data_IF_822076625860
#
_entry.id   IF_822076625860
#
_cell.length_a   1.000
_cell.length_b   1.000
_cell.length_c   1.000
_cell.angle_alpha   90.00
_cell.angle_beta   90.00
_cell.angle_gamma   90.00
#
_symmetry.space_group_name_H-M   'P 1'
#
loop_
_entity.id
_entity.type
_entity.pdbx_description
1 polymer ?
#
# COMPACT_ATOMS: atom_id res chain seq x y z
N UNK A 1 -19.24 5.45 10.82
CA UNK A 1 -20.11 5.82 10.33
C UNK A 1 -20.75 5.71 9.33
N UNK A 2 -19.70 4.93 8.69
CA UNK A 2 -20.12 4.45 6.99
C UNK A 2 -21.43 3.35 6.83
N UNK A 3 -21.28 2.79 7.88
CA UNK A 3 -22.02 1.49 8.15
C UNK A 3 -23.06 1.64 8.66
N UNK A 4 -23.74 3.14 8.75
CA UNK A 4 -25.12 3.24 9.19
C UNK A 4 -26.39 2.98 8.68
N UNK A 5 -25.95 3.74 7.06
CA UNK A 5 -26.77 3.41 5.85
C UNK A 5 -26.98 2.05 5.91
N UNK A 6 -26.25 1.47 6.26
CA UNK A 6 -27.04 -0.63 5.86
C UNK A 6 -27.63 -1.07 7.12
N UNK A 7 -27.49 -0.42 8.10
CA UNK A 7 -28.07 -0.69 9.29
C UNK A 7 -29.68 -0.61 9.74
N UNK A 8 -30.11 -1.79 10.10
CA UNK A 8 -31.79 -2.19 10.63
C UNK A 8 -31.77 -2.53 11.54
N UNK A 9 -32.33 -2.03 12.78
CA UNK A 9 -31.60 -2.64 14.36
C UNK A 9 -32.76 -3.94 14.23
N UNK A 10 -33.83 -4.15 13.49
CA UNK A 10 -34.33 -5.50 13.40
C UNK A 10 -34.10 -6.55 12.49
N UNK A 11 -33.16 -6.37 11.54
CA UNK A 11 -32.49 -7.15 10.28
C UNK A 11 -31.32 -7.22 10.13
N UNK A 12 -30.87 -7.47 11.38
CA UNK A 12 -28.82 -8.34 11.50
C UNK A 12 -28.30 -8.97 9.99
N UNK A 13 -29.03 -9.83 9.54
CA UNK A 13 -29.01 -11.03 8.36
C UNK A 13 -29.12 -9.96 7.00
N UNK A 14 -29.68 -8.95 6.70
CA UNK A 14 -30.12 -8.06 5.62
C UNK A 14 -29.02 -7.19 5.41
N UNK A 15 -28.28 -6.77 7.06
CA UNK A 15 -27.11 -5.43 7.49
C UNK A 15 -25.83 -6.09 6.37
N UNK A 16 -25.68 -7.37 7.00
CA UNK A 16 -24.07 -8.27 6.84
C UNK A 16 -24.57 -8.25 4.90
N UNK A 17 -26.04 -8.63 4.55
CA UNK A 17 -25.77 -9.22 3.07
C UNK A 17 -25.68 -7.59 1.97
N UNK A 18 -26.50 -6.50 2.73
CA UNK A 18 -25.79 -5.63 1.92
C UNK A 18 -24.54 -5.26 2.27
N UNK A 19 -23.78 -4.62 3.38
CA UNK A 19 -22.99 -4.32 3.28
C UNK A 19 -21.66 -5.37 2.85
N UNK A 20 -21.54 -6.81 2.66
CA UNK A 20 -21.11 -7.48 1.39
C UNK A 20 -21.20 -7.34 0.00
N UNK A 21 -22.51 -6.88 -0.63
CA UNK A 21 -22.77 -6.34 -1.53
C UNK A 21 -22.41 -4.74 -1.89
N UNK A 22 -22.00 -4.13 -0.90
CA UNK A 22 -21.55 -3.11 -1.30
C UNK A 22 -20.38 -3.03 -1.15
N UNK A 23 -19.16 -4.02 -0.53
CA UNK A 23 -17.86 -4.47 -0.75
C UNK A 23 -17.74 -4.67 -1.95
N UNK A 24 -18.59 -5.95 -2.54
CA UNK A 24 -18.65 -6.39 -3.53
C UNK A 24 -18.45 -5.26 -4.56
N UNK A 25 -19.33 -4.29 -4.98
CA UNK A 25 -19.04 -3.31 -5.92
C UNK A 25 -17.92 -2.75 -5.78
N UNK A 26 -17.34 -2.48 -4.53
CA UNK A 26 -16.12 -1.29 -4.18
C UNK A 26 -14.99 -2.52 -5.27
N UNK A 27 -14.79 -3.82 -4.30
CA UNK A 27 -14.26 -4.63 -5.07
C UNK A 27 -14.00 -4.73 -6.84
N UNK A 28 -15.27 -4.73 -7.28
CA UNK A 28 -15.34 -4.58 -8.84
C UNK A 28 -14.83 -2.88 -9.42
N UNK A 29 -14.94 -2.09 -8.53
CA UNK A 29 -14.08 -0.50 -8.59
C UNK A 29 -12.97 -0.64 -8.58
N UNK A 30 -12.27 -1.11 -7.61
CA UNK A 30 -10.86 -1.39 -7.38
C UNK A 30 -10.29 -1.85 -8.64
N UNK A 31 -10.67 -3.11 -9.17
CA UNK A 31 -10.03 -4.13 -10.80
C UNK A 31 -10.47 -2.64 -11.93
N UNK A 32 -11.37 -2.30 -11.98
CA UNK A 32 -11.79 -1.64 -12.99
C UNK A 32 -10.71 -0.09 -13.26
N UNK A 33 -10.52 0.34 -11.72
CA UNK A 33 -9.92 1.51 -11.87
C UNK A 33 -8.26 0.94 -12.00
N UNK A 34 -7.87 0.28 -11.16
CA UNK A 34 -6.93 -0.37 -11.80
C UNK A 34 -6.03 -0.74 -13.15
N UNK A 35 -7.56 -1.25 -13.95
CA UNK A 35 -6.99 -1.84 -14.80
C UNK A 35 -7.30 -0.71 -16.00
N UNK A 36 -7.88 0.58 -15.47
CA UNK A 36 -8.05 1.82 -16.33
C UNK A 36 -6.48 2.77 -16.26
N UNK A 37 -6.02 3.11 -14.85
CA UNK A 37 -5.02 3.31 -14.97
C UNK A 37 -3.68 2.77 -15.44
N UNK A 38 -3.54 1.34 -15.52
CA UNK A 38 -2.91 0.26 -16.33
C UNK A 38 -2.60 0.82 -17.44
N UNK A 39 -3.72 0.80 -18.34
CA UNK A 39 -4.15 1.33 -19.52
C UNK A 39 -3.45 2.06 -20.46
N UNK A 40 -3.60 3.52 -19.11
CA UNK A 40 -2.66 4.66 -19.25
C UNK A 40 -0.97 4.77 -19.12
N UNK A 41 -0.49 3.66 -18.13
CA UNK A 41 0.61 3.66 -17.77
C UNK A 41 1.40 2.67 -17.93
N UNK A 42 1.28 1.55 -18.75
CA UNK A 42 1.79 0.50 -19.43
C UNK A 42 1.22 0.10 -20.64
N UNK A 43 -0.10 0.42 -21.01
CA UNK A 43 -1.13 0.05 -22.17
C UNK A 43 -1.78 -1.01 -22.00
N UNK A 44 -2.42 -1.43 -23.32
CA UNK A 44 -3.90 -2.65 -23.16
C UNK A 44 -3.36 -3.76 -22.43
N UNK A 45 -2.33 -4.23 -23.19
CA UNK A 45 -2.00 -5.53 -22.93
C UNK A 45 -1.65 -6.00 -21.10
N UNK A 46 -0.66 -5.28 -20.82
CA UNK A 46 -0.26 -5.16 -19.64
C UNK A 46 -1.61 -4.97 -18.48
N UNK A 47 -2.21 -3.73 -18.66
CA UNK A 47 -3.59 -3.98 -18.08
C UNK A 47 -4.39 -4.54 -17.95
N UNK A 48 -4.49 -5.52 -19.15
CA UNK A 48 -5.45 -6.61 -18.53
C UNK A 48 -4.38 -7.57 -17.85
N UNK A 49 -3.41 -7.72 -17.65
CA UNK A 49 -2.70 -8.97 -16.98
C UNK A 49 -2.98 -8.74 -15.70
N UNK A 50 -2.69 -6.75 -15.45
CA UNK A 50 -2.89 -6.18 -13.74
C UNK A 50 -4.33 -6.39 -13.33
N UNK A 51 -5.08 -5.69 -14.64
CA UNK A 51 -6.79 -6.14 -14.01
C UNK A 51 -6.97 -7.39 -13.49
N UNK A 52 -7.03 -8.66 -14.01
CA UNK A 52 -6.51 -9.79 -13.75
C UNK A 52 -6.06 -10.39 -12.61
N UNK A 53 -4.68 -10.45 -11.95
CA UNK A 53 -4.05 -10.15 -11.25
C UNK A 53 -4.61 -9.59 -9.95
N UNK A 54 -5.66 -8.47 -10.25
CA UNK A 54 -6.08 -8.02 -8.86
C UNK A 54 -7.67 -8.67 -8.68
N UNK A 55 -8.00 -8.76 -9.78
CA UNK A 55 -9.35 -9.65 -9.73
C UNK A 55 -9.63 -11.24 -9.22
N UNK A 56 -8.32 -11.70 -9.57
CA UNK A 56 -8.18 -13.44 -9.13
C UNK A 56 -7.52 -13.12 -7.53
N UNK A 57 -6.86 -12.52 -7.26
CA UNK A 57 -6.52 -12.04 -5.74
C UNK A 57 -7.26 -12.73 -4.79
N UNK A 58 -6.79 -13.76 -4.20
CA UNK A 58 -7.72 -14.56 -3.06
C UNK A 58 -7.94 -13.65 -1.68
N UNK A 59 -6.80 -13.14 -1.42
CA UNK A 59 -6.62 -11.77 0.09
C UNK A 59 -8.01 -10.64 -0.43
N UNK A 60 -7.90 -9.70 -1.72
CA UNK A 60 -8.77 -9.24 -1.77
C UNK A 60 -10.43 -9.87 -1.85
N UNK A 61 -10.03 -10.63 -2.35
CA UNK A 61 -11.61 -11.59 -2.34
C UNK A 61 -12.36 -11.99 -1.02
N UNK A 62 -11.14 -12.78 -0.29
CA UNK A 62 -11.29 -12.94 1.09
C UNK A 62 -11.88 -11.84 2.35
N UNK A 63 -11.64 -10.79 2.21
CA UNK A 63 -11.59 -9.45 2.44
C UNK A 63 -13.31 -8.88 2.48
N UNK A 64 -14.02 -9.33 1.43
CA UNK A 64 -15.21 -8.93 0.91
C UNK A 64 -15.97 -9.32 2.01
N UNK A 65 -16.11 -10.44 2.83
CA UNK A 65 -17.19 -10.50 3.51
C UNK A 65 -16.92 -10.34 5.46
N UNK A 66 -15.45 -9.78 5.09
CA UNK A 66 -15.48 -9.29 6.43
C UNK A 66 -16.05 -7.80 6.65
N UNK A 67 -15.90 -6.98 8.38
CA UNK A 67 -16.44 -5.73 8.18
C UNK A 67 -15.31 -5.17 8.41
N UNK A 68 -14.43 -5.22 7.80
CA UNK A 68 -13.49 -4.38 7.70
C UNK A 68 -13.26 -3.23 6.27
N UNK A 69 -12.24 -2.99 6.46
CA UNK A 69 -12.20 -1.13 6.14
C UNK A 69 -10.86 -1.25 4.65
N UNK A 70 -10.85 -2.25 4.78
CA UNK A 70 -9.63 -2.75 3.37
C UNK A 70 -10.38 -2.58 1.75
N UNK A 71 -11.20 -2.69 1.63
CA UNK A 71 -12.02 -2.84 0.35
C UNK A 71 -12.62 -1.14 0.35
N UNK A 72 -12.70 -0.71 0.83
CA UNK A 72 -13.34 0.97 0.95
C UNK A 72 -12.02 1.55 0.79
N UNK A 73 -10.71 1.42 1.77
CA UNK A 73 -9.44 1.99 2.00
C UNK A 73 -8.76 1.88 0.33
N UNK A 74 -8.64 0.33 -0.59
CA UNK A 74 -7.93 0.55 -1.63
C UNK A 74 -8.60 1.45 -2.88
N UNK A 75 -9.78 1.53 -2.40
CA UNK A 75 -10.82 2.03 -3.37
C UNK A 75 -9.89 3.53 -3.78
N UNK A 76 -10.65 4.60 -2.34
CA UNK A 76 -10.43 5.38 -2.03
C UNK A 76 -8.36 5.35 -2.39
N UNK A 77 -7.64 4.88 -2.01
CA UNK A 77 -6.20 5.18 -2.14
C UNK A 77 -5.80 5.17 -3.95
N UNK A 78 -6.77 3.98 -4.50
CA UNK A 78 -6.73 4.20 -6.22
C UNK A 78 -7.17 5.17 -7.19
N UNK A 79 -8.32 6.09 -6.09
CA UNK A 79 -8.43 7.35 -6.57
C UNK A 79 -7.62 8.10 -6.34
N UNK A 80 -7.11 8.51 -5.12
CA UNK A 80 -6.10 9.23 -5.30
C UNK A 80 -4.82 8.94 -5.82
N UNK A 81 -4.24 7.99 -5.89
CA UNK A 81 -3.28 7.77 -6.91
C UNK A 81 -3.42 7.93 -8.46
N UNK A 82 -4.66 7.21 -9.03
CA UNK A 82 -5.01 8.31 -10.40
C UNK A 82 -5.28 9.50 -10.20
N UNK A 83 -5.64 10.36 -9.69
CA UNK A 83 -5.74 11.85 -9.78
C UNK A 83 -4.55 12.33 -9.94
N UNK A 84 -3.42 11.50 -8.50
CA UNK A 84 -2.34 12.77 -8.23
C UNK A 84 -1.48 12.52 -9.72
N UNK A 85 -1.89 10.96 -10.62
CA UNK A 85 -0.75 10.98 -11.82
C UNK A 85 -1.65 11.99 -12.92
N UNK A 86 -3.36 11.82 -12.82
CA UNK A 86 -3.14 12.81 -14.15
C UNK A 86 -3.39 13.99 -13.97
N UNK A 87 -3.61 14.68 -12.96
CA UNK A 87 -2.88 16.11 -12.51
C UNK A 87 -1.41 16.56 -12.98
N UNK A 88 -0.33 15.44 -12.36
CA UNK A 88 1.09 16.19 -12.89
C UNK A 88 1.40 15.84 -14.25
N UNK A 89 0.25 15.13 -15.04
CA UNK A 89 0.63 15.26 -16.71
C UNK A 89 -0.19 15.61 -17.23
N UNK A 90 -1.35 16.57 -16.73
CA UNK A 90 -2.08 17.67 -17.72
C UNK A 90 -1.91 18.47 -18.14
N UNK A 91 -1.22 19.24 -18.95
CA UNK A 91 -1.06 20.21 -19.68
C UNK A 91 -1.62 21.39 -19.48
N UNK A 92 -3.28 21.07 -19.26
CA UNK A 92 -4.08 22.02 -19.29
C UNK A 92 -4.24 22.53 -17.97
N UNK A 93 -3.87 23.89 -17.72
CA UNK A 93 -3.96 24.96 -16.31
C UNK A 93 -5.08 24.46 -15.15
N UNK A 94 -5.70 24.58 -15.88
CA UNK A 94 -7.81 23.97 -14.43
C UNK A 94 -7.58 22.94 -14.12
N UNK A 95 -7.50 21.94 -15.34
CA UNK A 95 -7.89 20.61 -15.39
C UNK A 95 -6.90 20.45 -14.09
N UNK A 96 -5.32 20.82 -14.58
CA UNK A 96 -3.96 20.23 -13.28
C UNK A 96 -5.09 21.11 -12.00
N UNK A 97 -5.11 21.66 -11.77
CA UNK A 97 -5.53 22.20 -10.45
C UNK A 97 -6.71 21.24 -10.12
N UNK A 98 -7.58 21.36 -10.75
CA UNK A 98 -8.87 20.40 -10.57
C UNK A 98 -8.41 19.00 -9.75
N UNK A 99 -7.72 18.88 -10.84
CA UNK A 99 -7.35 16.91 -10.43
C UNK A 99 -5.87 16.96 -9.31
N UNK A 100 -5.48 18.18 -9.25
CA UNK A 100 -4.64 17.84 -7.71
C UNK A 100 -5.25 18.39 -6.68
N UNK A 101 -6.09 19.02 -6.89
CA UNK A 101 -7.24 19.11 -5.56
C UNK A 101 -8.00 18.17 -5.17
N UNK A 102 -8.74 17.44 -6.21
CA UNK A 102 -9.57 15.97 -6.10
C UNK A 102 -8.55 15.08 -5.30
N UNK A 103 -6.97 15.40 -6.00
CA UNK A 103 -6.04 14.06 -5.21
C UNK A 103 -5.85 14.18 -3.82
N UNK A 104 -5.94 15.85 -3.49
CA UNK A 104 -5.59 15.93 -2.11
C UNK A 104 -7.13 15.51 -1.23
N UNK A 105 -8.00 15.93 -1.67
CA UNK A 105 -9.29 15.64 -0.92
C UNK A 105 -9.57 13.74 -1.27
N UNK A 106 -9.32 13.29 -2.23
CA UNK A 106 -9.32 11.32 -2.33
C UNK A 106 -8.28 10.92 -1.14
N UNK A 107 -6.85 11.82 -1.05
CA UNK A 107 -5.87 11.43 0.02
C UNK A 107 -6.42 11.46 1.74
N UNK A 108 -7.11 13.08 1.93
CA UNK A 108 -7.59 12.89 3.11
C UNK A 108 -9.30 12.34 3.19
N UNK A 109 -9.61 11.49 2.62
CA UNK A 109 -10.74 10.59 2.65
C UNK A 109 -9.96 9.00 2.74
N UNK A 110 -8.84 8.75 2.25
CA UNK A 110 -7.95 7.48 2.18
C UNK A 110 -7.80 7.84 4.07
N UNK A 111 -7.14 9.03 4.49
CA UNK A 111 -6.44 8.98 5.26
C UNK A 111 -7.65 8.72 6.86
N UNK A 112 -9.37 8.98 6.76
CA UNK A 112 -9.93 9.18 7.36
C UNK A 112 -10.20 7.43 7.19
N UNK A 113 -9.94 6.95 6.52
CA UNK A 113 -10.44 5.12 6.61
C UNK A 113 -9.36 4.43 7.56
N UNK A 114 -7.77 4.97 6.76
CA UNK A 114 -6.60 4.88 7.53
C UNK A 114 -5.50 5.93 7.70
N UNK A 115 -5.06 6.13 8.61
CA UNK A 115 -3.95 7.07 8.91
C UNK A 115 -2.33 7.12 8.01
N UNK A 116 -2.41 6.21 7.56
CA UNK A 116 -1.21 5.10 6.80
C UNK A 116 -0.51 6.23 6.13
N UNK A 117 -1.22 7.08 4.94
CA UNK A 117 -0.49 8.06 4.36
C UNK A 117 -0.46 9.59 5.10
N UNK A 118 -1.20 9.87 6.07
CA UNK A 118 -1.62 11.27 6.12
C UNK A 118 0.23 11.98 6.55
N UNK A 119 1.16 10.89 6.73
CA UNK A 119 2.57 11.94 6.61
C UNK A 119 3.11 12.59 5.32
N UNK A 120 2.53 11.65 4.45
CA UNK A 120 2.91 12.04 2.92
C UNK A 120 2.95 13.21 2.27
N UNK A 121 2.09 14.19 2.99
CA UNK A 121 1.92 15.19 2.72
C UNK A 121 3.17 16.42 3.48
N UNK A 122 3.33 15.93 4.65
CA UNK A 122 4.16 16.66 5.16
C UNK A 122 5.51 16.45 4.69
N UNK A 123 6.10 14.92 4.40
CA UNK A 123 7.22 15.07 3.33
C UNK A 123 7.47 15.87 2.16
N UNK A 124 6.52 15.64 1.31
CA UNK A 124 6.05 16.18 0.22
C UNK A 124 6.49 17.77 0.07
N UNK A 125 5.66 18.27 1.47
CA UNK A 125 5.80 20.02 1.98
C UNK A 125 7.62 20.46 2.26
N UNK A 126 8.10 19.24 3.26
CA UNK A 126 9.17 19.46 3.20
C UNK A 126 10.36 19.54 2.42
N UNK A 127 10.21 17.99 1.33
CA UNK A 127 10.67 17.95 -0.14
C UNK A 127 10.80 19.72 -0.24
N UNK A 128 9.61 20.33 -0.72
CA UNK A 128 9.69 21.36 -1.09
C UNK A 128 10.29 22.66 -0.80
N UNK A 129 10.52 22.70 0.89
CA UNK A 129 11.21 23.32 1.19
C UNK A 129 12.91 23.22 1.14
N UNK A 130 13.01 21.93 1.19
CA UNK A 130 14.62 21.72 1.55
C UNK A 130 15.23 22.00 -0.08
N UNK A 131 14.52 21.27 -1.38
CA UNK A 131 15.33 20.66 -2.46
C UNK A 131 14.48 21.90 -3.59
N UNK A 132 15.51 22.80 -4.10
CA UNK A 132 15.46 23.66 -5.33
C UNK A 132 14.43 22.76 -6.47
N UNK A 133 14.88 21.63 -6.72
CA UNK A 133 14.03 20.74 -7.73
C UNK A 133 12.37 20.75 -7.36
N UNK A 134 12.19 20.69 -5.97
CA UNK A 134 10.47 20.38 -5.90
C UNK A 134 9.99 21.97 -5.34
N UNK A 135 11.46 23.03 -5.07
CA UNK A 135 10.39 24.43 -5.27
C UNK A 135 9.92 24.77 -6.73
N UNK A 136 9.75 24.46 -7.45
CA UNK A 136 9.54 25.01 -8.70
C UNK A 136 7.57 23.99 -8.74
N UNK A 137 7.65 23.13 -7.72
CA UNK A 137 6.53 22.45 -7.82
C UNK A 137 5.41 23.35 -6.65
N UNK A 138 5.90 24.57 -6.15
CA UNK A 138 5.20 24.64 -5.06
C UNK A 138 3.59 25.07 -5.11
N UNK A 139 3.73 25.43 -6.33
CA UNK A 139 1.72 25.80 -6.70
C UNK A 139 1.20 24.69 -6.47
N UNK A 140 1.58 23.37 -7.43
CA UNK A 140 0.80 22.13 -7.05
C UNK A 140 0.87 21.68 -5.63
N UNK A 141 1.58 21.49 -5.45
CA UNK A 141 1.70 21.12 -3.75
C UNK A 141 0.74 21.88 -2.97
N UNK A 142 0.69 23.03 -2.83
CA UNK A 142 -0.18 23.93 -2.33
C UNK A 142 -1.62 23.39 -2.52
N UNK A 143 -1.82 23.72 -3.86
CA UNK A 143 -2.71 22.95 -4.57
C UNK A 143 -3.26 21.72 -3.73
N UNK A 144 -2.43 20.93 -3.62
CA UNK A 144 -3.04 19.47 -3.32
C UNK A 144 -3.12 19.15 -2.29
N UNK A 145 -2.16 20.08 -1.23
CA UNK A 145 -2.42 20.18 0.30
C UNK A 145 -3.86 21.11 0.98
N UNK A 146 -4.50 21.94 0.05
CA UNK A 146 -5.70 22.54 0.82
C UNK A 146 -6.58 21.61 0.60
N UNK A 147 -6.52 20.51 -0.60
CA UNK A 147 -7.46 19.75 -1.31
C UNK A 147 -7.85 18.75 0.18
N UNK A 148 -6.09 18.85 0.39
CA UNK A 148 -6.16 17.35 1.99
C UNK A 148 -6.66 18.06 3.09
N UNK A 149 -6.52 19.41 3.25
CA UNK A 149 -6.90 19.73 4.41
C UNK A 149 -8.19 20.09 4.82
N UNK A 150 -9.19 20.52 3.47
CA UNK A 150 -10.21 20.37 3.47
C UNK A 150 -11.33 19.37 4.35
N UNK A 151 -10.66 18.10 3.95
CA UNK A 151 -11.07 16.93 4.82
C UNK A 151 -10.60 16.91 6.21
N UNK A 152 -8.88 16.73 5.83
CA UNK A 152 -8.33 16.49 7.59
C UNK A 152 -8.46 17.40 8.67
N UNK A 153 -8.54 18.55 8.26
CA UNK A 153 -8.21 20.14 9.14
C UNK A 153 -9.83 19.56 9.92
N UNK A 154 -10.93 19.25 9.68
CA UNK A 154 -12.18 19.00 10.60
C UNK A 154 -12.11 18.56 11.59
N UNK A 155 -11.63 16.89 10.73
CA UNK A 155 -11.14 16.15 11.98
C UNK A 155 -10.27 15.80 12.71
N UNK A 156 -9.18 16.46 12.44
CA UNK A 156 -7.97 16.96 14.06
C UNK A 156 -8.76 18.07 14.97
N UNK A 157 -8.73 18.98 14.13
CA UNK A 157 -9.80 19.99 14.96
C UNK A 157 -10.59 19.21 16.16
N UNK A 158 -11.80 17.99 15.76
CA UNK A 158 -12.63 17.26 16.41
C UNK A 158 -11.57 16.62 17.14
N UNK A 159 -10.78 16.16 16.96
CA UNK A 159 -9.85 14.97 17.21
C UNK A 159 -9.27 15.63 18.98
N UNK A 160 -8.41 17.09 18.18
CA UNK A 160 -7.43 17.66 19.62
C UNK A 160 -8.59 18.18 20.48
N UNK A 161 -10.10 18.19 20.57
CA UNK A 161 -11.33 18.42 21.61
C UNK A 161 -10.88 16.83 22.35
N UNK A 162 -11.11 16.01 22.27
CA UNK A 162 -10.94 14.43 22.79
C UNK A 162 -10.06 14.39 23.83
N UNK A 163 -9.63 14.35 25.07
CA UNK A 163 -8.95 14.24 25.89
C UNK A 163 -8.36 12.47 26.11
N UNK A 164 -6.85 12.54 25.97
CA UNK A 164 -6.64 11.07 25.43
C UNK A 164 -6.61 10.84 23.88
N UNK A 165 -6.91 11.32 23.36
CA UNK A 165 -7.04 10.60 22.33
C UNK A 165 -6.75 11.22 20.98
N UNK A 166 -4.94 11.72 21.07
CA UNK A 166 -4.26 12.20 19.88
C UNK A 166 -3.48 11.07 19.11
N UNK A 167 -3.30 11.24 17.83
CA UNK A 167 -2.79 10.56 17.03
C UNK A 167 -1.54 10.31 17.58
N UNK A 168 -0.83 10.82 18.03
CA UNK A 168 0.73 10.73 18.46
C UNK A 168 0.33 9.41 19.10
N UNK A 169 -0.42 8.89 20.10
CA UNK A 169 -0.94 7.48 20.52
C UNK A 169 -0.80 6.34 19.81
N UNK A 170 -1.38 6.12 18.35
CA UNK A 170 -1.49 5.34 17.86
C UNK A 170 -0.15 5.04 16.74
N UNK A 171 0.54 6.37 16.78
CA UNK A 171 1.61 5.98 16.04
C UNK A 171 3.05 5.75 17.24
N UNK A 172 2.99 5.75 18.18
CA UNK A 172 3.63 5.26 19.39
C UNK A 172 3.49 3.53 19.64
N UNK A 173 2.31 3.15 19.78
CA UNK A 173 1.54 1.98 19.65
C UNK A 173 2.52 1.40 18.30
N UNK A 174 2.25 1.46 17.02
CA UNK A 174 2.60 0.93 16.08
C UNK A 174 3.95 0.90 15.89
N UNK A 175 5.03 1.61 16.00
CA UNK A 175 5.83 2.05 16.58
C UNK A 175 6.69 0.87 17.48
N UNK A 176 6.13 0.55 18.36
CA UNK A 176 6.34 -0.31 19.68
C UNK A 176 6.30 -1.23 19.12
N UNK A 177 4.81 -1.99 18.71
CA UNK A 177 4.66 -3.27 18.68
C UNK A 177 5.74 -3.63 17.47
N UNK A 178 5.56 -2.57 16.33
CA UNK A 178 6.70 -3.25 14.95
C UNK A 178 8.03 -3.71 15.54
N UNK A 179 8.44 -2.88 16.47
CA UNK A 179 10.14 -2.74 17.35
C UNK A 179 10.26 -4.30 17.49
N UNK A 180 9.21 -5.52 18.27
CA UNK A 180 9.70 -7.05 18.22
C UNK A 180 10.22 -7.64 17.38
N UNK A 181 11.41 -8.42 17.11
CA UNK A 181 12.09 -8.94 16.03
C UNK A 181 11.20 -10.27 16.21
N UNK A 182 10.75 -10.59 14.64
CA UNK A 182 10.21 -11.36 14.22
C UNK A 182 8.76 -11.29 14.71
N UNK A 183 8.19 -10.61 15.38
CA UNK A 183 6.67 -10.25 15.81
C UNK A 183 6.75 -11.17 17.01
N UNK A 184 7.72 -11.59 17.95
CA UNK A 184 7.91 -12.33 19.02
C UNK A 184 8.36 -11.69 20.40
N UNK A 185 8.21 -11.80 21.69
CA UNK A 185 8.73 -11.00 22.58
C UNK A 185 10.13 -12.13 23.21
N UNK A 186 11.54 -11.72 23.22
CA UNK A 186 12.42 -12.53 23.35
C UNK A 186 12.62 -13.91 22.83
N UNK A 187 11.97 -13.62 21.47
CA UNK A 187 12.04 -15.06 20.46
C UNK A 187 11.28 -16.49 20.82
N UNK A 188 9.64 -16.12 21.58
CA UNK A 188 8.64 -16.66 22.64
C UNK A 188 7.68 -17.18 21.22
N UNK A 189 7.94 -18.67 20.46
CA UNK A 189 6.41 -18.27 19.98
C UNK A 189 5.52 -18.17 19.91
N UNK A 190 5.03 -18.82 20.94
CA UNK A 190 3.31 -18.48 21.91
C UNK A 190 3.18 -17.28 21.49
N UNK A 191 3.97 -16.11 21.92
CA UNK A 191 3.77 -14.50 21.91
C UNK A 191 3.87 -14.21 20.31
N UNK A 192 3.43 -15.18 19.69
CA UNK A 192 3.72 -14.50 17.98
C UNK A 192 2.71 -13.71 17.41
N UNK A 193 2.94 -12.38 16.90
CA UNK A 193 1.66 -11.79 16.55
C UNK A 193 1.40 -10.95 17.13
N UNK A 194 1.55 -10.97 18.90
CA UNK A 194 0.84 -10.02 19.53
C UNK A 194 2.02 -10.31 20.75
N UNK A 195 3.75 -9.73 20.46
CA UNK A 195 4.28 -9.87 21.18
C UNK A 195 4.08 -9.12 22.53
N UNK A 196 3.56 -7.67 22.27
CA UNK A 196 3.26 -6.75 23.57
C UNK A 196 2.29 -6.88 24.63
N UNK A 197 1.55 -8.27 24.04
CA UNK A 197 0.70 -8.51 25.23
C UNK A 197 1.36 -9.39 26.53
N UNK A 198 1.08 -8.39 27.40
CA UNK A 198 1.92 -8.98 29.02
C UNK A 198 3.16 -8.44 29.11
N UNK A 199 3.55 -7.63 28.07
CA UNK A 199 5.34 -7.01 27.82
C UNK A 199 4.63 -5.74 29.47
N UNK A 200 5.64 -6.30 30.16
CA UNK A 200 5.65 -4.45 31.71
C UNK A 200 5.71 -3.32 30.83
N UNK A 201 6.44 -3.36 29.95
CA UNK A 201 7.55 -1.94 29.01
C UNK A 201 6.67 -1.35 28.29
N UNK A 202 5.48 -1.96 27.47
CA UNK A 202 4.23 -1.37 27.01
C UNK A 202 3.61 -0.64 27.04
N UNK A 203 3.19 -0.01 28.11
CA UNK A 203 2.31 0.91 28.97
C UNK A 203 3.47 1.63 28.67
N UNK A 204 4.92 2.04 28.74
CA UNK A 204 5.63 2.70 29.28
C UNK A 204 6.16 4.02 27.77
N UNK A 205 6.36 2.10 26.94
CA UNK A 205 7.20 2.59 25.62
C UNK A 205 5.63 3.19 24.34
N UNK A 206 4.33 2.74 24.92
CA UNK A 206 3.44 3.86 23.89
C UNK A 206 2.29 4.77 24.32
N UNK A 207 3.17 5.27 25.55
CA UNK A 207 3.27 6.34 25.65
C UNK A 207 3.11 7.95 24.77
N UNK A 208 3.70 7.46 24.16
CA UNK A 208 4.38 8.60 23.35
C UNK A 208 5.21 8.61 22.23
N UNK A 209 5.23 9.20 21.13
CA UNK A 209 6.61 8.17 19.93
C UNK A 209 7.61 8.65 20.70
N UNK A 210 8.28 9.94 21.30
CA UNK A 210 9.10 9.94 21.94
C UNK A 210 9.80 8.86 22.61
N UNK A 211 9.23 7.93 23.45
CA UNK A 211 8.98 6.63 24.63
C UNK A 211 9.12 5.78 23.31
N UNK A 212 8.48 5.52 22.74
CA UNK A 212 8.27 4.29 21.28
C UNK A 212 10.04 4.57 20.90
N UNK A 213 10.50 5.74 20.21
CA UNK A 213 11.58 5.68 19.65
C UNK A 213 12.56 5.28 21.08
N UNK A 214 12.94 5.97 21.88
CA UNK A 214 13.89 5.55 22.85
C UNK A 214 14.07 3.94 23.12
N UNK A 215 12.49 3.29 23.38
CA UNK A 215 12.84 2.06 23.47
C UNK A 215 13.16 0.86 22.41
N UNK A 216 13.25 1.42 20.74
CA UNK A 216 13.42 1.04 19.57
C UNK A 216 14.62 1.84 19.56
N UNK A 217 15.26 2.90 20.17
CA UNK A 217 16.84 2.52 20.23
C UNK A 217 17.82 2.22 21.21
N UNK A 218 16.91 1.93 22.41
CA UNK A 218 17.73 0.55 23.30
C UNK A 218 18.14 -0.65 23.04
N UNK A 219 16.77 -0.99 22.24
CA UNK A 219 16.84 -2.50 21.53
C UNK A 219 17.98 -2.22 20.74
N UNK A 220 17.84 -1.65 19.22
CA UNK A 220 18.97 -1.27 18.79
C UNK A 220 20.57 -1.06 19.49
N UNK A 221 21.01 -0.62 20.11
CA UNK A 221 21.86 -0.28 21.50
C UNK A 221 22.02 -2.13 22.08
N UNK A 222 21.19 -2.61 22.40
CA UNK A 222 21.57 -3.93 22.66
C UNK A 222 21.95 -5.40 21.97
N UNK A 223 21.36 -4.79 20.78
CA UNK A 223 20.97 -6.09 19.64
C UNK A 223 20.54 -5.25 18.45
N UNK A 224 21.75 -4.82 17.95
CA UNK A 224 22.41 -3.77 16.62
C UNK A 224 22.16 -4.99 15.80
N UNK A 225 23.12 -6.14 15.49
CA UNK A 225 22.55 -7.08 13.73
C UNK A 225 21.39 -7.79 13.95
N UNK A 226 20.57 -8.02 15.50
CA UNK A 226 18.98 -8.46 15.35
C UNK A 226 18.25 -7.59 14.86
N UNK A 227 18.25 -6.44 15.42
CA UNK A 227 17.44 -5.32 15.30
C UNK A 227 17.75 -4.77 13.04
N UNK A 228 19.09 -4.54 12.87
CA UNK A 228 19.05 -4.13 11.73
C UNK A 228 18.64 -5.42 10.81
N UNK A 229 18.66 -6.63 11.53
CA UNK A 229 17.76 -7.98 10.62
C UNK A 229 16.62 -7.73 10.27
N UNK A 230 16.01 -7.62 11.24
CA UNK A 230 14.63 -6.91 11.43
C UNK A 230 14.18 -6.07 10.90
N UNK A 231 14.63 -5.42 11.14
CA UNK A 231 14.42 -3.71 10.03
C UNK A 231 14.47 -3.70 8.36
N UNK A 232 15.79 -4.30 8.12
CA UNK A 232 16.01 -4.65 6.37
C UNK A 232 15.45 -5.65 5.50
N UNK A 233 15.15 -6.77 6.57
CA UNK A 233 14.84 -8.41 5.85
C UNK A 233 13.75 -8.98 6.31
N UNK A 234 13.31 -8.80 7.79
CA UNK A 234 12.58 -9.09 8.74
C UNK A 234 10.91 -8.76 8.10
N UNK A 235 11.25 -7.28 8.34
CA UNK A 235 9.82 -6.63 8.36
C UNK A 235 9.48 -6.36 6.56
N UNK A 236 10.16 -6.43 6.07
CA UNK A 236 9.66 -6.61 4.15
C UNK A 236 9.27 -8.13 4.11
N UNK A 237 9.47 -9.05 4.77
CA UNK A 237 9.06 -10.17 4.56
C UNK A 237 7.84 -10.62 5.15
N UNK A 238 7.34 -9.92 6.40
CA UNK A 238 6.55 -10.03 6.92
C UNK A 238 5.09 -8.83 6.35
N UNK A 239 5.42 -8.07 5.79
CA UNK A 239 4.97 -7.23 5.53
C UNK A 239 4.11 -7.69 4.13
N UNK A 240 4.89 -8.96 3.17
CA UNK A 240 4.56 -9.53 2.27
C UNK A 240 4.29 -10.89 2.57
N UNK A 241 4.48 -11.04 3.94
CA UNK A 241 3.76 -12.72 3.84
C UNK A 241 2.32 -12.69 3.63
N UNK A 242 2.40 -13.96 3.02
CA UNK A 242 1.06 -14.99 2.45
C UNK A 242 -0.09 -15.08 3.67
N UNK A 243 0.86 -15.38 4.67
CA UNK A 243 -0.09 -16.05 5.66
C UNK A 243 -0.18 -14.40 6.88
N UNK A 244 -1.30 -13.67 7.40
CA UNK A 244 -1.35 -13.18 8.53
C UNK A 244 -0.60 -13.22 9.73
N UNK A 245 0.11 -12.65 10.38
CA UNK A 245 0.80 -13.43 11.24
C UNK A 245 -0.22 -13.42 12.65
N UNK A 246 -1.13 -12.16 12.83
CA UNK A 246 -2.18 -12.18 13.84
C UNK A 246 -3.35 -12.80 13.52
N UNK A 247 -3.22 -13.44 12.34
CA UNK A 247 -4.79 -14.21 11.96
C UNK A 247 -4.69 -15.60 12.24
N UNK A 248 -6.00 -16.08 11.75
CA UNK A 248 -6.41 -17.41 11.97
C UNK A 248 -5.59 -18.53 11.13
N UNK A 249 -5.67 -18.69 9.90
CA UNK A 249 -4.88 -19.31 8.98
C UNK A 249 -4.97 -19.38 7.98
N UNK A 250 -3.80 -19.19 7.31
CA UNK A 250 -3.86 -19.12 5.46
C UNK A 250 -4.44 -17.44 5.14
N UNK A 251 -5.37 -17.94 4.23
CA UNK A 251 -6.07 -16.16 3.68
C UNK A 251 -6.92 -15.66 4.64
N UNK A 252 -7.13 -16.53 5.65
CA UNK A 252 -8.01 -15.71 6.52
C UNK A 252 -7.74 -15.56 8.00
N UNK A 253 -8.14 -13.85 8.08
CA UNK A 253 -8.04 -13.10 9.53
C UNK A 253 -8.47 -13.80 10.81
N UNK A 254 -9.91 -14.26 10.51
CA UNK A 254 -10.51 -14.52 11.65
C UNK A 254 -10.87 -15.84 11.30
N UNK A 255 -11.67 -16.80 12.43
CA UNK A 255 -11.85 -18.28 12.57
C UNK A 255 -12.52 -18.20 11.46
N UNK A 256 -12.83 -19.22 10.69
CA UNK A 256 -13.92 -19.45 8.91
C UNK A 256 -14.26 -21.46 9.46
N UNK A 257 -15.63 -21.18 9.77
CA UNK A 257 -16.36 -22.56 9.58
C UNK A 257 -16.33 -23.31 8.66
N UNK A 258 -17.09 -21.91 7.49
CA UNK A 258 -17.32 -23.08 6.37
C UNK A 258 -17.07 -21.59 5.06
N UNK A 259 -16.35 -21.94 4.10
CA UNK A 259 -15.59 -20.75 3.32
C UNK A 259 -15.69 -21.88 1.63
N UNK A 260 -16.00 -21.66 0.66
CA UNK A 260 -15.84 -21.96 -1.13
C UNK A 260 -14.19 -22.27 -0.80
N UNK A 261 -13.41 -21.30 -0.54
CA UNK A 261 -11.89 -21.21 -0.70
C UNK A 261 -11.36 -22.68 0.20
N UNK A 262 -12.13 -23.21 1.44
CA UNK A 262 -11.53 -24.51 1.82
C UNK A 262 -12.12 -25.80 1.09
N UNK A 263 -12.78 -25.84 0.37
CA UNK A 263 -13.43 -26.69 -0.47
C UNK A 263 -13.86 -27.20 -1.90
N UNK A 264 -13.61 -25.15 -2.77
CA UNK A 264 -13.94 -25.77 -4.06
C UNK A 264 -12.29 -26.05 -4.72
N UNK A 265 -12.33 -26.99 -5.41
CA UNK A 265 -11.22 -26.94 -5.97
C UNK A 265 -10.82 -25.96 -7.36
N UNK A 266 -11.47 -25.23 -8.01
CA UNK A 266 -10.79 -24.36 -8.64
C UNK A 266 -10.39 -23.26 -7.51
N UNK A 267 -11.14 -22.61 -6.74
CA UNK A 267 -10.47 -21.90 -5.89
C UNK A 267 -9.16 -22.04 -4.78
N UNK A 268 -9.16 -23.89 -5.01
CA UNK A 268 -7.93 -23.94 -3.83
C UNK A 268 -7.17 -23.95 -5.12
N UNK A 269 -7.15 -24.01 -6.41
CA UNK A 269 -6.01 -23.91 -7.41
C UNK A 269 -5.53 -23.01 -7.28
N UNK A 270 -6.67 -21.99 -8.09
CA UNK A 270 -6.36 -20.82 -7.68
C UNK A 270 -5.27 -20.23 -6.68
N UNK A 271 -5.89 -20.32 -5.32
CA UNK A 271 -4.73 -19.57 -4.23
C UNK A 271 -3.89 -20.57 -3.88
N UNK A 272 -3.47 -21.38 -4.57
CA UNK A 272 -2.06 -22.30 -4.69
C UNK A 272 -1.27 -22.17 -5.57
N UNK A 273 -1.74 -21.38 -7.02
CA UNK A 273 -1.05 -20.90 -8.24
C UNK A 273 -0.54 -19.27 -7.38
N UNK A 274 -1.57 -18.26 -7.32
CA UNK A 274 -1.38 -17.22 -6.61
C UNK A 274 -0.16 -17.17 -5.56
N UNK A 275 -0.49 -18.07 -4.72
CA UNK A 275 0.64 -18.32 -3.10
C UNK A 275 1.90 -18.61 -3.99
N UNK A 276 2.29 -19.95 -4.93
CA UNK A 276 2.92 -19.73 -5.48
C UNK A 276 4.02 -18.59 -6.60
N UNK A 277 3.24 -17.82 -7.04
CA UNK A 277 3.67 -16.82 -8.14
C UNK A 277 3.94 -15.67 -6.77
N UNK A 278 3.39 -15.57 -6.03
CA UNK A 278 3.21 -14.25 -5.01
C UNK A 278 4.95 -13.81 -4.53
N UNK A 279 6.06 -14.35 -4.09
CA UNK A 279 7.09 -14.29 -4.01
C UNK A 279 7.53 -13.27 -5.32
N UNK A 280 7.57 -14.09 -6.11
CA UNK A 280 7.98 -13.64 -7.67
C UNK A 280 7.12 -12.26 -7.92
N UNK A 281 6.03 -12.27 -7.81
CA UNK A 281 5.21 -10.77 -8.00
C UNK A 281 5.75 -9.57 -7.26
N UNK A 282 6.00 -10.37 -5.63
CA UNK A 282 6.66 -8.93 -4.97
C UNK A 282 7.98 -8.50 -5.20
N UNK A 283 9.37 -9.04 -5.52
CA UNK A 283 10.38 -8.78 -6.00
C UNK A 283 10.44 -8.32 -7.64
N UNK A 284 9.40 -8.60 -8.59
CA UNK A 284 8.86 -7.70 -9.48
C UNK A 284 8.60 -6.63 -9.44
N UNK A 285 7.53 -6.31 -8.29
CA UNK A 285 7.23 -4.97 -7.69
C UNK A 285 8.21 -4.35 -7.31
N UNK A 286 9.08 -4.71 -6.43
CA UNK A 286 9.86 -4.07 -5.70
C UNK A 286 11.03 -3.28 -6.70
N UNK A 287 11.40 -4.28 -7.72
CA UNK A 287 12.56 -4.00 -8.83
C UNK A 287 11.57 -2.91 -9.15
N UNK A 288 9.99 -3.31 -10.08
CA UNK A 288 9.23 -2.32 -10.94
C UNK A 288 9.80 -0.89 -10.14
N UNK A 289 9.38 -0.18 -8.93
CA UNK A 289 9.09 0.27 -7.78
C UNK A 289 10.82 1.13 -7.99
N UNK A 290 11.63 0.28 -7.89
CA UNK A 290 12.93 1.27 -8.26
C UNK A 290 13.82 1.60 -9.39
N UNK A 291 13.19 0.83 -10.46
CA UNK A 291 13.45 1.09 -11.60
C UNK A 291 12.72 2.18 -12.57
N UNK A 292 11.51 2.43 -11.68
CA UNK A 292 10.72 3.73 -12.21
C UNK A 292 11.51 4.59 -12.13
N UNK A 293 12.53 5.27 -10.76
CA UNK A 293 13.62 6.45 -10.73
C UNK A 293 14.92 6.08 -11.52
N UNK A 294 15.21 5.08 -12.19
CA UNK A 294 16.08 4.90 -13.00
C UNK A 294 16.12 5.40 -14.65
N UNK A 295 16.41 5.99 -14.99
CA UNK A 295 16.28 6.64 -16.40
C UNK A 295 16.83 5.69 -17.24
N UNK A 296 17.51 5.06 -17.19
CA UNK A 296 18.61 4.31 -18.07
C UNK A 296 17.25 2.88 -18.13
N UNK A 297 16.72 2.20 -16.83
CA UNK A 297 15.82 1.02 -17.16
C UNK A 297 14.47 1.33 -17.88
N UNK A 298 14.36 2.66 -18.16
CA UNK A 298 13.25 2.89 -19.00
C UNK A 298 13.76 2.88 -20.64
N UNK A 299 14.77 3.28 -21.19
CA UNK A 299 15.70 2.98 -22.25
C UNK A 299 14.64 2.11 -23.15
N UNK A 300 14.24 2.50 -24.09
CA UNK A 300 13.45 1.99 -24.93
C UNK A 300 12.46 0.86 -24.86
N UNK A 301 11.74 1.40 -23.52
CA UNK A 301 10.40 1.02 -23.31
C UNK A 301 9.46 1.76 -24.47
N UNK A 302 8.53 1.27 -24.92
CA UNK A 302 7.84 1.80 -25.82
C UNK A 302 6.57 2.63 -25.10
N UNK A 303 6.86 3.83 -24.12
CA UNK A 303 6.00 4.39 -23.11
C UNK A 303 6.40 6.02 -23.14
N UNK A 304 5.38 6.67 -23.46
CA UNK A 304 5.24 7.99 -23.46
C UNK A 304 5.56 8.67 -22.76
N UNK A 305 6.20 9.57 -22.34
CA UNK A 305 6.82 10.64 -21.27
C UNK A 305 5.74 11.16 -20.08
N UNK A 306 4.61 10.93 -20.17
CA UNK A 306 3.26 11.38 -19.32
C UNK A 306 3.26 10.11 -18.75
N UNK A 307 2.91 8.93 -19.64
CA UNK A 307 3.24 7.33 -18.68
C UNK A 307 3.95 7.19 -17.61
N UNK A 308 5.53 7.46 -18.09
CA UNK A 308 6.46 7.78 -17.41
C UNK A 308 6.43 8.39 -15.82
N UNK A 309 5.80 9.46 -15.99
CA UNK A 309 5.63 10.48 -14.82
C UNK A 309 4.90 9.68 -13.71
N UNK A 310 3.79 9.49 -14.24
CA UNK A 310 2.53 8.49 -13.43
C UNK A 310 2.74 7.35 -13.16
N UNK A 311 3.90 6.54 -13.65
CA UNK A 311 4.73 5.59 -13.05
C UNK A 311 5.39 5.69 -11.81
N UNK A 312 6.33 6.79 -12.13
CA UNK A 312 7.08 7.36 -10.76
C UNK A 312 5.99 7.61 -9.93
N UNK A 313 5.55 8.15 -10.12
CA UNK A 313 4.28 8.74 -9.17
C UNK A 313 3.67 7.41 -7.99
N UNK A 314 3.14 6.51 -8.77
CA UNK A 314 2.77 5.52 -8.43
C UNK A 314 3.68 4.38 -7.73
N UNK A 315 4.91 4.23 -8.33
CA UNK A 315 6.61 4.32 -7.39
C UNK A 315 6.69 4.65 -6.05
N UNK A 316 6.38 5.98 -6.43
CA UNK A 316 7.09 7.00 -5.13
C UNK A 316 5.67 6.75 -3.78
N UNK A 317 4.72 6.35 -4.35
CA UNK A 317 3.56 6.22 -3.06
C UNK A 317 3.57 4.52 -2.95
N UNK A 318 4.48 4.00 -3.65
CA UNK A 318 4.53 2.19 -3.20
C UNK A 318 5.75 2.16 -2.85
N UNK A 319 6.62 2.98 -2.77
CA UNK A 319 7.72 2.74 -1.89
C UNK A 319 7.58 3.74 -0.32
N UNK A 320 6.58 4.62 -0.89
CA UNK A 320 6.31 5.61 0.71
C UNK A 320 5.39 4.51 1.81
N UNK A 321 4.62 3.92 1.27
CA UNK A 321 3.76 2.77 1.94
C UNK A 321 4.87 1.57 2.62
N UNK A 322 5.57 1.15 1.88
CA UNK A 322 6.59 0.03 1.94
C UNK A 322 7.56 1.07 3.05
N UNK A 323 8.23 2.14 3.35
CA UNK A 323 8.98 3.02 4.26
C UNK A 323 8.20 2.76 5.41
N UNK A 324 7.11 3.48 5.35
CA UNK A 324 6.15 3.48 6.70
C UNK A 324 5.88 2.22 7.60
N UNK A 325 5.68 1.12 6.69
CA UNK A 325 5.14 0.10 7.11
C UNK A 325 6.79 -0.67 8.02
N UNK A 326 8.01 -0.32 7.18
CA UNK A 326 9.35 -1.22 7.85
C UNK A 326 9.51 -0.05 9.02
N UNK A 327 8.95 1.24 9.14
CA UNK A 327 9.02 2.12 10.57
C UNK A 327 8.33 1.02 11.24
N UNK A 328 7.17 1.19 11.26
CA UNK A 328 6.16 0.69 11.87
C UNK A 328 5.58 -1.19 11.93
N UNK A 329 4.57 -1.08 12.37
CA UNK A 329 4.24 -2.73 12.64
C UNK A 329 3.73 -3.71 11.48
N UNK A 330 4.68 -4.51 10.68
CA UNK A 330 4.57 -4.81 9.34
C UNK A 330 3.48 -6.32 9.32
N UNK A 331 2.14 -5.88 9.85
CA UNK A 331 1.40 -7.25 9.53
C UNK A 331 1.08 -7.37 7.96
N UNK A 332 0.82 -8.52 7.46
CA UNK A 332 0.60 -8.98 6.17
C UNK A 332 -0.60 -8.14 6.08
N UNK A 333 -1.68 -8.16 6.09
CA UNK A 333 -3.20 -7.74 5.76
C UNK A 333 -3.12 -5.75 5.68
N UNK A 334 -2.03 -5.24 5.93
CA UNK A 334 -1.90 -4.23 5.60
C UNK A 334 -1.35 -3.60 4.13
N UNK A 335 -0.45 -4.90 3.49
CA UNK A 335 -0.84 -4.83 2.51
C UNK A 335 -1.44 -5.49 1.30
N UNK A 336 -2.59 -5.54 1.74
CA UNK A 336 -3.84 -6.22 0.85
C UNK A 336 -4.25 -5.32 0.11
N UNK A 337 -4.69 -3.85 0.66
CA UNK A 337 -5.40 -2.92 -0.24
C UNK A 337 -4.67 -2.45 -0.95
N UNK A 338 -2.88 -2.38 -0.99
CA UNK A 338 -2.41 -1.95 -1.51
C UNK A 338 -1.38 -3.10 -3.00
N UNK A 339 -2.35 -4.37 -2.80
CA UNK A 339 -2.17 -5.17 -4.07
C UNK A 339 -2.31 -4.93 -5.27
N UNK A 340 -3.08 -4.15 -5.61
CA UNK A 340 -3.49 -3.82 -7.05
C UNK A 340 -2.25 -2.87 -7.53
N UNK A 341 -2.02 -1.87 -6.96
CA UNK A 341 -0.67 -1.20 -7.21
C UNK A 341 0.38 -1.88 -7.12
N UNK A 342 0.65 -2.86 -6.28
CA UNK A 342 2.12 -3.95 -6.32
C UNK A 342 1.95 -4.69 -7.39
N UNK A 343 0.86 -5.24 -8.12
CA UNK A 343 0.63 -5.79 -9.08
C UNK A 343 1.05 -4.87 -10.79
N UNK A 344 0.42 -3.67 -10.43
CA UNK A 344 0.79 -2.25 -11.44
C UNK A 344 2.50 -2.43 -11.80
N UNK A 345 3.40 -2.21 -10.41
CA UNK A 345 4.64 -2.16 -10.02
C UNK A 345 5.23 -3.30 -10.71
N UNK A 346 4.71 -4.64 -10.66
CA UNK A 346 4.94 -5.81 -11.20
C UNK A 346 5.14 -6.01 -12.50
N UNK A 347 4.14 -5.52 -13.62
CA UNK A 347 4.04 -5.33 -14.70
C UNK A 347 4.83 -4.65 -14.68
N UNK A 348 5.17 -3.80 -14.67
CA UNK A 348 6.35 -2.71 -15.27
C UNK A 348 7.99 -2.81 -14.86
N UNK A 349 8.23 -4.14 -13.46
CA UNK A 349 9.41 -4.27 -13.38
C UNK A 349 9.78 -5.47 -13.85
N UNK A 350 8.88 -6.04 -15.17
CA UNK A 350 8.96 -7.52 -15.75
C UNK A 350 8.71 -6.53 -17.19
N UNK A 351 7.79 -5.19 -17.41
CA UNK A 351 8.83 -4.98 -18.44
C UNK A 351 9.50 -4.20 -19.10
N UNK A 352 10.22 -3.38 -17.71
CA UNK A 352 12.04 -3.34 -17.65
C UNK A 352 12.93 -4.91 -17.72
N UNK A 353 12.75 -5.76 -17.02
CA UNK A 353 13.33 -6.79 -17.54
C UNK A 353 13.47 -7.21 -18.72
N UNK A 354 12.69 -7.42 -19.69
CA UNK A 354 12.19 -7.74 -20.77
C UNK A 354 12.85 -6.90 -21.94
N UNK A 355 13.05 -5.44 -21.67
CA UNK A 355 13.78 -4.83 -22.11
C UNK A 355 15.16 -4.75 -21.99
N UNK A 356 16.14 -5.45 -20.71
CA UNK A 356 17.32 -5.45 -20.60
C UNK A 356 17.82 -6.72 -20.54
N UNK A 357 16.76 -7.83 -20.88
CA UNK A 357 17.07 -8.80 -21.57
C UNK A 357 17.15 -8.53 -23.67
N UNK A 358 16.24 -7.89 -23.91
CA UNK A 358 16.00 -7.45 -25.49
C UNK A 358 17.49 -6.79 -26.26
N UNK A 359 17.93 -5.71 -25.56
CA UNK A 359 19.25 -4.87 -25.18
C UNK A 359 20.38 -6.12 -25.66
N UNK A 360 20.64 -6.84 -24.32
CA UNK A 360 21.46 -8.00 -24.16
C UNK A 360 21.75 -8.52 -25.12
N UNK A 361 20.72 -9.05 -26.09
CA UNK A 361 20.67 -9.96 -26.78
C UNK A 361 20.66 -9.79 -28.35
N UNK A 362 20.37 -8.26 -28.35
CA UNK A 362 20.84 -7.11 -29.53
C UNK A 362 22.34 -6.78 -29.57
N UNK A 363 23.19 -7.18 -28.75
CA UNK A 363 24.89 -6.48 -28.23
C UNK A 363 25.77 -7.90 -28.86
N UNK A 364 24.91 -8.66 -28.53
CA UNK A 364 25.91 -10.21 -28.76
C UNK A 364 25.48 -10.63 -29.90
N UNK A 365 24.65 -9.96 -30.59
CA UNK A 365 24.51 -10.77 -32.55
C UNK A 365 25.98 -10.02 -32.88
N UNK A 366 26.18 -11.31 -33.32
CA UNK A 366 28.01 -10.82 -33.91
C UNK A 366 27.47 -9.82 -35.60
N UNK A 367 28.37 -9.01 -35.93
CA UNK A 367 28.28 -7.99 -36.61
C UNK A 367 28.06 -9.03 -37.92
N UNK A 368 27.05 -8.25 -38.97
CA UNK A 368 27.39 -8.96 -40.25
C UNK A 368 28.19 -8.43 -40.92
N UNK A 369 29.45 -9.17 -41.33
CA UNK A 369 30.15 -9.05 -42.34
C UNK A 369 29.64 -8.78 -43.41
N UNK A 370 29.55 -7.43 -44.18
CA UNK A 370 29.31 -7.21 -45.32
C UNK A 370 29.66 -7.57 -46.45
N UNK A 371 28.61 -8.64 -47.30
CA UNK A 371 28.96 -9.50 -48.49
C UNK A 371 29.94 -8.66 -49.70
#
# INVERSE_FOLDING_TARGET
>A
MFLVPFFRLDDLGGFIHRVVQAQAWIGTCVVLLIGLLAVRLLGQGWALAVAAATALSPHLIVYVPYLLSETLYSLAFLIFVAFLAVGLTTAVPWRRTAFLSLAGLALGLTCLVRPTLDQLVWILLTAALLLPQFRRQWPAIVIFLLGFLTVMAPWWARTSQIPGNGQSHAMAITLHQGSYPDLMRDGDPATFGYPYRGDPVSPAAESSVPAALRNIASKFHEHPWQMSRWYLIGKPIQLFAWNEQSGWMDLFEYPVLRSPWLKSPGLIVLTSIMKGVHPVIILLALAGTLLAFVPAAARGLPLPADAMVGLRVAAFVHAYFLLVHLAALPLSRYSVPFRPLTYLMAAYGLMCLGALVGRWRERSRPAEVPS
#
